data_IF_660593024101
#
_entry.id   IF_660593024101
#
_cell.length_a   1.000
_cell.length_b   1.000
_cell.length_c   1.000
_cell.angle_alpha   90.00
_cell.angle_beta   90.00
_cell.angle_gamma   90.00
#
_symmetry.space_group_name_H-M   'P 1'
#
loop_
_entity.id
_entity.type
_entity.pdbx_description
1 polymer ?
#
# COMPACT_ATOMS: atom_id res chain seq x y z
N UNK A 1 75.42 27.18 19.88
CA UNK A 1 76.09 26.30 21.11
C UNK A 1 75.94 24.55 20.76
N UNK A 2 77.35 24.43 20.27
CA UNK A 2 77.88 22.89 19.92
C UNK A 2 76.61 21.80 20.31
N UNK A 3 76.72 21.11 19.02
CA UNK A 3 78.21 20.42 18.89
C UNK A 3 77.94 18.99 18.75
N UNK A 4 78.37 18.23 17.33
CA UNK A 4 78.33 16.69 16.70
C UNK A 4 79.16 15.84 17.59
N UNK A 5 78.62 14.36 17.69
CA UNK A 5 79.08 13.39 17.62
C UNK A 5 78.75 12.21 18.28
N UNK A 6 78.61 11.17 16.93
CA UNK A 6 78.67 9.46 16.74
C UNK A 6 78.39 8.90 17.68
N UNK A 7 77.63 7.31 16.93
CA UNK A 7 78.04 5.88 17.08
C UNK A 7 76.77 5.09 17.80
N UNK A 8 75.93 4.13 16.72
CA UNK A 8 76.48 2.75 16.76
C UNK A 8 75.24 2.38 15.89
N UNK A 9 75.63 1.09 15.18
CA UNK A 9 74.45 0.43 14.46
C UNK A 9 73.77 -0.44 15.69
N UNK A 10 72.48 -0.86 14.65
CA UNK A 10 71.91 -2.20 14.79
C UNK A 10 70.60 -2.33 13.75
N UNK A 11 71.42 -2.94 13.19
CA UNK A 11 70.29 -3.22 12.17
C UNK A 11 68.91 -4.45 12.61
N UNK A 12 67.85 -4.21 12.57
CA UNK A 12 66.39 -4.66 12.92
C UNK A 12 66.10 -4.67 11.67
N UNK A 13 65.50 -6.42 10.89
CA UNK A 13 65.04 -6.76 9.85
C UNK A 13 63.52 -6.44 10.12
N UNK A 14 63.23 -5.44 9.54
CA UNK A 14 61.50 -5.18 9.27
C UNK A 14 61.06 -5.42 7.94
N UNK A 15 60.33 -6.56 8.32
CA UNK A 15 59.52 -7.41 6.65
C UNK A 15 58.10 -6.33 7.07
N UNK A 16 58.17 -5.57 5.91
CA UNK A 16 57.06 -5.01 5.30
C UNK A 16 56.07 -5.67 4.49
N UNK A 17 55.28 -6.25 5.73
CA UNK A 17 54.10 -6.94 5.14
C UNK A 17 52.96 -5.77 4.82
N UNK A 18 52.97 -6.04 3.05
CA UNK A 18 51.77 -5.11 2.68
C UNK A 18 50.70 -5.93 2.95
N UNK A 19 49.57 -5.23 3.70
CA UNK A 19 48.66 -6.00 4.00
C UNK A 19 47.43 -5.69 2.77
N UNK A 20 47.47 -5.96 2.08
CA UNK A 20 46.31 -5.87 0.98
C UNK A 20 45.05 -6.22 1.82
N UNK A 21 44.35 -5.46 1.94
CA UNK A 21 42.87 -5.52 2.77
C UNK A 21 41.67 -5.46 1.61
N UNK A 22 41.65 -7.06 1.11
CA UNK A 22 40.63 -7.45 0.17
C UNK A 22 39.16 -6.83 0.89
N UNK A 23 38.35 -5.38 0.40
CA UNK A 23 37.15 -5.41 1.03
C UNK A 23 36.44 -6.25 0.28
N UNK A 24 36.27 -7.47 0.55
CA UNK A 24 34.96 -8.43 0.00
C UNK A 24 33.83 -7.78 0.35
N UNK A 25 33.38 -6.93 -0.86
CA UNK A 25 31.82 -6.47 -0.50
C UNK A 25 30.91 -7.94 -1.02
N UNK A 26 30.61 -8.27 0.00
CA UNK A 26 29.74 -8.96 0.02
C UNK A 26 27.71 -8.35 -0.67
N UNK A 27 28.36 -8.55 -1.90
CA UNK A 27 27.30 -8.72 -2.63
C UNK A 27 25.64 -9.58 -2.30
N UNK A 28 25.23 -9.34 -1.42
CA UNK A 28 24.18 -10.52 -1.08
C UNK A 28 23.60 -10.39 -2.46
N UNK A 29 23.50 -11.36 -2.96
CA UNK A 29 22.73 -11.66 -4.56
C UNK A 29 21.39 -11.41 -3.67
N UNK A 30 20.38 -10.11 -4.19
CA UNK A 30 19.02 -10.56 -3.81
C UNK A 30 18.23 -11.95 -4.83
N UNK A 31 17.59 -12.03 -3.66
CA UNK A 31 16.98 -13.57 -4.40
C UNK A 31 16.19 -13.10 -5.87
N UNK A 32 16.67 -13.73 -6.86
CA UNK A 32 16.10 -13.68 -8.11
C UNK A 32 15.05 -14.17 -8.25
N UNK A 33 13.79 -13.82 -8.90
CA UNK A 33 12.81 -14.38 -9.21
C UNK A 33 12.80 -14.68 -10.70
N UNK A 34 12.69 -16.58 -10.61
CA UNK A 34 12.50 -17.03 -11.86
C UNK A 34 11.66 -16.69 -12.66
N UNK A 35 11.71 -16.64 -14.22
CA UNK A 35 10.85 -16.80 -15.07
C UNK A 35 10.29 -17.77 -14.91
N UNK A 36 10.31 -18.93 -14.35
CA UNK A 36 9.55 -20.58 -14.56
C UNK A 36 8.91 -20.97 -13.12
N UNK A 37 9.12 -19.42 -12.12
CA UNK A 37 8.68 -19.62 -10.91
C UNK A 37 7.36 -18.61 -11.05
N UNK A 38 7.78 -17.72 -11.97
CA UNK A 38 6.54 -16.91 -12.42
C UNK A 38 5.11 -17.94 -13.45
N UNK A 39 6.15 -18.20 -14.64
CA UNK A 39 5.03 -19.55 -15.15
C UNK A 39 3.96 -20.24 -14.49
N UNK A 40 4.77 -20.78 -12.85
CA UNK A 40 3.72 -21.86 -12.11
C UNK A 40 3.02 -21.02 -11.29
N UNK A 41 3.19 -19.75 -11.28
CA UNK A 41 2.17 -18.94 -10.48
C UNK A 41 1.09 -17.98 -11.28
N UNK A 42 1.68 -18.13 -12.30
CA UNK A 42 0.40 -17.70 -13.91
C UNK A 42 -0.30 -18.41 -13.98
N UNK A 43 0.00 -19.82 -14.03
CA UNK A 43 -1.02 -21.35 -14.24
C UNK A 43 -1.61 -21.33 -13.25
N UNK A 44 -0.89 -20.84 -11.99
CA UNK A 44 -2.47 -21.07 -10.51
C UNK A 44 -3.26 -19.89 -10.54
N UNK A 45 -2.35 -18.23 -10.86
CA UNK A 45 -3.57 -17.15 -11.08
C UNK A 45 -4.60 -17.77 -12.16
N UNK A 46 -4.38 -18.49 -12.78
CA UNK A 46 -5.04 -18.51 -14.42
C UNK A 46 -6.25 -19.05 -14.21
N UNK A 47 -5.44 -20.72 -13.50
CA UNK A 47 -7.02 -21.57 -13.00
C UNK A 47 -7.45 -20.94 -12.02
N UNK A 48 -7.04 -19.93 -11.01
CA UNK A 48 -7.95 -18.88 -10.11
C UNK A 48 -8.69 -17.58 -11.18
N UNK A 49 -8.69 -17.68 -12.28
CA UNK A 49 -9.33 -16.80 -12.90
C UNK A 49 -8.72 -15.52 -12.91
N UNK A 50 -7.87 -15.99 -13.26
CA UNK A 50 -6.49 -14.46 -13.34
C UNK A 50 -7.08 -13.84 -14.90
N UNK A 51 -6.65 -12.83 -14.98
CA UNK A 51 -6.89 -12.13 -16.53
C UNK A 51 -5.52 -11.65 -16.92
N UNK A 52 -4.60 -10.97 -15.81
CA UNK A 52 -3.68 -10.50 -15.93
C UNK A 52 -2.77 -10.75 -14.80
N UNK A 53 -1.43 -10.96 -15.05
CA UNK A 53 -0.15 -11.08 -14.28
C UNK A 53 0.87 -10.18 -14.75
N UNK A 54 1.63 -9.45 -13.84
CA UNK A 54 2.99 -8.67 -14.08
C UNK A 54 3.89 -8.86 -12.92
N UNK A 55 4.76 -9.41 -13.12
CA UNK A 55 6.09 -9.47 -12.30
C UNK A 55 6.99 -8.67 -12.82
N UNK A 56 7.60 -7.50 -11.91
CA UNK A 56 8.74 -6.80 -11.95
C UNK A 56 9.42 -6.79 -10.90
N UNK A 57 11.25 -6.89 -11.32
CA UNK A 57 12.24 -6.76 -10.24
C UNK A 57 13.16 -5.77 -11.03
N UNK A 58 14.06 -5.01 -9.43
CA UNK A 58 14.70 -4.77 -10.08
C UNK A 58 15.02 -3.43 -11.49
N UNK A 59 13.44 -2.92 -11.14
CA UNK A 59 13.22 -1.87 -12.13
C UNK A 59 12.59 -1.99 -13.41
N UNK A 60 13.10 -3.81 -13.80
CA UNK A 60 12.22 -4.48 -14.84
C UNK A 60 10.90 -5.13 -15.04
N UNK A 61 10.09 -4.93 -16.20
CA UNK A 61 9.52 -6.53 -16.19
C UNK A 61 10.11 -7.21 -16.85
N UNK A 62 10.20 -8.69 -15.85
CA UNK A 62 10.77 -10.10 -16.35
C UNK A 62 9.69 -10.98 -16.48
N UNK A 63 8.17 -10.90 -16.04
CA UNK A 63 7.14 -11.95 -16.66
C UNK A 63 5.73 -10.72 -16.90
N UNK A 64 5.26 -11.56 -17.68
CA UNK A 64 3.65 -10.60 -17.88
C UNK A 64 3.08 -11.73 -18.42
N UNK A 65 1.60 -12.50 -17.96
CA UNK A 65 1.32 -13.32 -18.67
C UNK A 65 -0.56 -12.68 -19.05
N UNK A 66 -1.15 -12.76 -20.17
CA UNK A 66 -2.27 -12.38 -20.09
C UNK A 66 -3.46 -13.53 -19.86
N UNK A 67 -4.92 -13.88 -20.01
CA UNK A 67 -5.03 -15.00 -20.20
C UNK A 67 -6.71 -14.14 -20.08
N UNK A 68 -7.97 -15.43 -20.43
CA UNK A 68 -8.87 -15.64 -20.14
C UNK A 68 -9.85 -14.37 -20.90
N UNK A 69 -8.93 -13.30 -22.05
CA UNK A 69 -9.51 -12.10 -22.70
C UNK A 69 -8.79 -11.04 -21.87
N UNK A 70 -7.87 -11.28 -21.26
CA UNK A 70 -7.12 -9.92 -20.50
C UNK A 70 -6.08 -9.71 -21.58
N UNK A 71 -5.73 -8.66 -21.78
CA UNK A 71 -4.30 -8.15 -22.54
C UNK A 71 -3.39 -7.18 -21.77
N UNK A 72 -2.54 -6.38 -22.20
CA UNK A 72 -1.54 -5.25 -21.60
C UNK A 72 -2.33 -4.04 -21.29
N UNK A 73 -3.71 -4.02 -22.40
CA UNK A 73 -3.85 -2.77 -22.57
C UNK A 73 -5.25 -2.89 -21.90
N UNK A 74 -5.94 -3.69 -21.13
CA UNK A 74 -6.92 -4.37 -20.38
C UNK A 74 -7.33 -3.57 -19.20
N UNK A 75 -8.59 -2.84 -19.23
CA UNK A 75 -8.46 -1.96 -18.34
C UNK A 75 -9.52 -2.72 -16.92
N UNK A 76 -8.95 -3.14 -15.99
CA UNK A 76 -9.99 -3.96 -14.85
C UNK A 76 -10.24 -3.14 -13.38
N UNK A 77 -11.52 -3.40 -12.88
CA UNK A 77 -11.25 -2.58 -12.00
C UNK A 77 -10.60 -3.56 -11.10
N UNK A 78 -9.83 -2.70 -10.12
CA UNK A 78 -8.88 -2.87 -9.00
C UNK A 78 -10.08 -3.06 -7.49
N UNK A 79 -11.33 -2.60 -7.26
CA UNK A 79 -11.81 -2.40 -6.27
C UNK A 79 -11.22 -1.88 -5.17
N UNK A 80 -11.25 -2.28 -3.98
CA UNK A 80 -10.52 -1.71 -2.90
C UNK A 80 -8.70 -1.61 -3.06
N UNK A 81 -8.00 -1.91 -4.38
CA UNK A 81 -6.68 -1.40 -4.68
C UNK A 81 -7.40 -0.10 -4.76
N UNK A 82 -7.94 0.32 -5.28
CA UNK A 82 -8.24 1.78 -4.97
C UNK A 82 -8.15 2.78 -4.22
N UNK A 83 -8.24 2.28 -2.75
CA UNK A 83 -8.03 2.83 -1.45
C UNK A 83 -6.15 3.70 -1.67
N UNK A 84 -5.21 2.72 -1.84
CA UNK A 84 -4.44 2.45 -1.63
C UNK A 84 -3.52 3.83 -2.58
N UNK A 85 -4.14 4.75 -3.60
CA UNK A 85 -4.24 5.36 -4.00
C UNK A 85 -4.70 6.55 -3.39
N UNK A 86 -5.73 6.69 -2.53
CA UNK A 86 -6.21 7.43 -1.70
C UNK A 86 -5.06 8.14 -0.22
N UNK A 87 -4.79 6.82 -0.11
CA UNK A 87 -3.89 7.11 1.27
C UNK A 87 -2.75 7.90 0.61
N UNK A 88 -1.89 7.85 -0.71
CA UNK A 88 -1.04 8.55 -1.17
C UNK A 88 -1.59 9.92 -1.11
N UNK A 89 -2.56 10.07 -1.86
CA UNK A 89 -3.54 11.53 -1.82
C UNK A 89 -3.37 11.84 -0.22
N UNK A 90 -3.65 11.54 0.67
CA UNK A 90 -3.55 12.02 1.99
C UNK A 90 -2.14 12.30 2.33
N UNK A 91 -1.17 11.73 2.03
CA UNK A 91 0.01 11.84 2.53
C UNK A 91 0.83 13.09 1.69
N UNK A 92 0.32 13.24 0.39
CA UNK A 92 0.43 14.23 -0.87
C UNK A 92 -0.15 15.61 0.08
N UNK A 93 -1.44 15.42 0.55
CA UNK A 93 -1.95 16.52 1.45
C UNK A 93 -1.80 16.86 2.88
N UNK A 94 -0.93 15.99 3.46
CA UNK A 94 -0.10 16.47 4.25
C UNK A 94 1.58 16.75 4.28
N UNK A 95 1.91 16.84 3.11
CA UNK A 95 2.96 17.38 2.36
C UNK A 95 2.53 18.78 1.78
N UNK A 96 1.73 18.86 1.71
CA UNK A 96 1.37 20.09 1.06
C UNK A 96 0.41 21.28 2.09
N UNK A 97 0.54 20.48 3.46
CA UNK A 97 0.07 21.75 4.13
C UNK A 97 -1.24 21.86 4.65
N UNK A 98 -1.80 20.86 3.95
CA UNK A 98 -3.68 21.14 4.01
C UNK A 98 -4.44 20.62 5.65
N UNK A 99 -3.45 19.71 6.21
CA UNK A 99 -3.82 19.01 7.23
C UNK A 99 -2.76 17.84 8.00
N UNK A 100 -2.56 17.59 9.19
CA UNK A 100 -1.87 16.56 9.72
C UNK A 100 -2.23 15.86 10.03
N UNK A 101 -1.54 14.28 9.96
CA UNK A 101 -2.62 13.50 10.45
C UNK A 101 -3.13 12.91 11.55
N UNK A 102 -2.65 14.14 12.39
CA UNK A 102 -3.27 14.08 13.83
C UNK A 102 -4.16 14.86 14.67
N UNK A 103 -4.65 15.56 13.03
CA UNK A 103 -5.70 16.48 13.36
C UNK A 103 -7.46 15.77 13.43
N UNK A 104 -7.73 16.42 14.10
CA UNK A 104 -9.10 16.37 14.48
C UNK A 104 -9.67 16.53 12.90
N UNK A 105 -10.85 15.37 12.70
CA UNK A 105 -11.61 15.14 11.64
C UNK A 105 -12.57 16.51 11.93
N UNK A 106 -13.15 16.46 13.40
CA UNK A 106 -14.27 17.72 13.58
C UNK A 106 -13.77 19.42 13.65
N UNK A 107 -12.38 19.16 13.49
CA UNK A 107 -12.39 20.55 12.85
C UNK A 107 -12.24 21.11 11.51
N UNK A 108 -13.11 20.48 10.63
CA UNK A 108 -13.13 20.26 9.30
C UNK A 108 -14.66 19.82 9.02
N UNK A 109 -14.93 18.87 9.37
CA UNK A 109 -16.81 17.82 9.63
C UNK A 109 -17.00 18.60 11.11
N UNK A 110 -17.10 20.28 11.09
CA UNK A 110 -17.50 20.69 12.56
C UNK A 110 -18.99 19.96 12.58
N UNK A 111 -19.86 19.44 12.29
CA UNK A 111 -20.61 18.53 12.98
C UNK A 111 -20.81 17.39 13.50
N UNK A 112 -19.06 17.05 13.43
CA UNK A 112 -18.92 16.16 14.58
C UNK A 112 -18.71 16.80 16.00
N UNK A 113 -18.29 17.94 16.28
CA UNK A 113 -17.70 18.73 17.09
C UNK A 113 -18.90 18.69 18.44
N UNK A 114 -19.91 18.33 18.56
CA UNK A 114 -20.70 17.94 19.24
C UNK A 114 -21.24 16.27 20.09
N UNK A 115 -20.99 15.07 18.69
CA UNK A 115 -20.75 14.15 19.15
C UNK A 115 -19.59 13.81 19.88
N UNK A 116 -19.64 13.10 21.03
CA UNK A 116 -18.67 12.79 22.32
C UNK A 116 -17.32 11.93 21.57
N UNK A 117 -17.65 10.85 20.46
CA UNK A 117 -16.82 10.00 20.11
C UNK A 117 -16.20 10.64 18.79
N UNK A 118 -17.16 10.81 18.27
CA UNK A 118 -16.62 11.51 16.33
C UNK A 118 -15.80 12.82 16.45
N UNK A 119 -16.14 13.53 17.64
CA UNK A 119 -14.95 14.67 17.89
C UNK A 119 -13.81 14.30 17.96
N UNK A 120 -13.21 13.73 18.82
CA UNK A 120 -12.03 12.83 18.98
C UNK A 120 -11.27 12.01 17.40
N UNK A 121 -12.24 11.85 16.70
CA UNK A 121 -11.32 10.93 15.40
C UNK A 121 -10.63 11.85 14.70
N UNK A 122 -9.10 10.88 14.27
CA UNK A 122 -8.21 11.80 13.87
C UNK A 122 -8.38 11.36 12.38
N UNK A 123 -7.41 12.17 11.75
CA UNK A 123 -7.15 11.84 10.07
C UNK A 123 -6.74 10.32 9.91
N UNK A 124 -5.67 10.10 10.57
CA UNK A 124 -4.95 9.11 10.94
C UNK A 124 -6.01 7.79 10.86
N UNK A 125 -6.62 8.31 11.70
CA UNK A 125 -7.77 7.28 12.20
C UNK A 125 -9.07 6.70 10.93
N UNK A 126 -9.21 7.63 10.42
CA UNK A 126 -9.90 7.60 9.01
C UNK A 126 -9.13 6.72 7.81
N UNK A 127 -7.88 6.97 7.93
CA UNK A 127 -7.33 6.24 6.95
C UNK A 127 -6.59 4.75 6.94
N UNK A 128 -6.51 4.60 8.53
CA UNK A 128 -6.44 2.85 8.93
C UNK A 128 -7.62 2.35 9.73
N UNK A 129 -8.78 2.84 9.05
CA UNK A 129 -10.30 2.37 9.14
C UNK A 129 -10.27 2.20 10.80
N UNK A 130 -10.05 2.79 11.84
CA UNK A 130 -9.55 2.47 13.15
C UNK A 130 -10.90 3.57 13.87
N UNK A 131 -11.53 4.39 13.16
CA UNK A 131 -11.90 5.68 13.33
C UNK A 131 -13.40 5.36 14.11
N UNK A 132 -13.41 3.91 13.92
CA UNK A 132 -15.20 3.81 14.86
C UNK A 132 -16.42 4.17 14.15
N UNK A 133 -16.09 4.96 13.52
CA UNK A 133 -17.60 4.69 12.36
C UNK A 133 -18.17 3.61 11.66
N UNK A 134 -19.18 3.53 11.69
CA UNK A 134 -19.79 1.80 10.84
C UNK A 134 -19.04 1.97 9.00
N UNK A 135 -18.52 0.95 9.12
CA UNK A 135 -17.84 0.42 7.27
C UNK A 135 -18.82 1.12 6.61
N UNK A 136 -20.23 0.73 6.64
CA UNK A 136 -21.29 0.78 5.93
C UNK A 136 -21.28 0.23 3.84
N UNK A 137 -21.01 -0.69 3.52
CA UNK A 137 -20.87 -1.22 2.57
C UNK A 137 -22.03 -0.71 1.68
N UNK A 138 -23.12 -0.58 1.87
CA UNK A 138 -24.55 0.06 1.41
C UNK A 138 -24.23 1.59 0.59
N UNK A 139 -23.10 2.44 0.72
CA UNK A 139 -22.06 2.97 0.20
C UNK A 139 -22.23 3.03 -1.43
N UNK A 140 -21.60 1.42 -1.34
CA UNK A 140 -21.31 1.27 -2.81
C UNK A 140 -22.39 0.84 -3.47
N UNK A 141 -23.96 1.22 -3.41
CA UNK A 141 -25.11 0.87 -3.81
C UNK A 141 -25.16 1.89 -4.78
N UNK A 142 -25.65 1.92 -6.52
CA UNK A 142 -26.09 2.83 -7.40
C UNK A 142 -26.72 4.05 -6.69
N UNK A 143 -27.69 3.78 -6.29
CA UNK A 143 -29.10 4.42 -5.67
C UNK A 143 -28.33 5.72 -4.95
N UNK A 144 -27.56 5.60 -3.61
CA UNK A 144 -26.84 6.40 -3.25
C UNK A 144 -26.72 7.71 -4.24
N UNK A 145 -26.93 9.04 -4.22
CA UNK A 145 -26.73 10.33 -5.14
C UNK A 145 -25.74 10.70 -4.48
N UNK A 146 -25.53 11.20 -3.11
CA UNK A 146 -24.48 12.20 -2.65
C UNK A 146 -23.80 10.98 -1.40
N UNK A 147 -22.70 10.18 -1.53
CA UNK A 147 -21.96 9.39 -0.79
C UNK A 147 -21.53 10.12 0.39
N UNK A 148 -20.40 11.33 -0.06
CA UNK A 148 -20.09 11.93 0.74
C UNK A 148 -21.15 11.99 2.28
N UNK A 149 -21.95 13.01 1.38
CA UNK A 149 -22.99 13.63 2.33
C UNK A 149 -23.71 12.46 3.45
N UNK A 150 -23.68 11.27 2.73
CA UNK A 150 -24.52 10.69 3.34
C UNK A 150 -23.52 9.86 5.04
N UNK A 151 -21.64 9.61 4.27
CA UNK A 151 -20.82 9.03 4.83
C UNK A 151 -20.71 10.04 6.26
N UNK A 152 -20.72 11.16 6.39
CA UNK A 152 -20.79 12.29 7.48
C UNK A 152 -21.78 11.64 8.82
N UNK A 153 -22.54 11.30 8.21
CA UNK A 153 -23.90 11.29 8.96
C UNK A 153 -24.12 9.75 9.77
N UNK A 154 -23.14 8.63 9.30
CA UNK A 154 -22.82 7.18 9.47
C UNK A 154 -22.74 7.51 11.31
N UNK A 155 -22.93 6.49 12.30
CA UNK A 155 -23.34 6.75 13.69
C UNK A 155 -21.54 6.51 13.71
N UNK A 156 -21.03 6.47 14.93
CA UNK A 156 -20.29 5.87 15.54
C UNK A 156 -20.47 4.42 16.22
N UNK A 157 -20.09 3.42 15.99
CA UNK A 157 -20.09 2.05 16.44
C UNK A 157 -19.26 1.42 17.44
N UNK A 158 -17.87 1.50 17.69
CA UNK A 158 -17.21 1.83 18.43
C UNK A 158 -16.38 3.10 18.96
N UNK A 159 -15.24 3.36 20.12
CA UNK A 159 -14.51 4.44 20.43
C UNK A 159 -13.46 4.26 19.47
N UNK A 160 -13.22 5.68 18.91
CA UNK A 160 -12.03 5.92 17.93
C UNK A 160 -11.07 5.32 18.18
N UNK A 161 -9.85 4.74 17.30
CA UNK A 161 -8.82 3.78 17.58
C UNK A 161 -9.25 2.32 18.53
N UNK A 162 -10.32 1.74 18.72
CA UNK A 162 -10.79 0.54 19.53
C UNK A 162 -11.07 -1.19 18.82
N UNK A 163 -10.96 -0.17 17.38
CA UNK A 163 -11.58 -1.37 16.65
C UNK A 163 -11.06 -1.03 14.86
N UNK A 164 -10.64 -2.54 14.38
CA UNK A 164 -10.90 -2.32 12.72
C UNK A 164 -12.33 -2.12 11.99
N UNK A 165 -12.84 -1.67 11.88
CA UNK A 165 -13.92 -1.45 10.88
C UNK A 165 -13.85 -1.38 9.47
N UNK A 166 -13.75 -2.18 8.57
CA UNK A 166 -13.54 -2.31 7.17
C UNK A 166 -14.59 -1.97 6.25
N UNK A 167 -14.75 -0.87 5.53
CA UNK A 167 -15.45 -0.26 4.76
C UNK A 167 -15.35 0.95 3.52
N UNK A 168 -16.28 1.76 2.92
CA UNK A 168 -16.11 2.62 1.78
C UNK A 168 -16.49 4.04 2.55
N UNK A 169 -17.28 4.20 4.25
CA UNK A 169 -17.11 4.85 4.57
C UNK A 169 -15.94 6.36 5.07
N UNK A 170 -14.97 5.39 5.66
CA UNK A 170 -13.74 6.24 5.92
C UNK A 170 -13.10 7.13 4.87
N UNK A 171 -12.75 6.57 3.92
CA UNK A 171 -12.71 7.32 2.42
C UNK A 171 -13.77 8.29 1.98
N UNK A 172 -14.91 7.78 2.41
CA UNK A 172 -15.86 8.96 1.59
C UNK A 172 -16.18 9.89 3.05
N UNK A 173 -15.87 10.21 3.94
CA UNK A 173 -15.28 11.10 5.08
C UNK A 173 -14.39 11.69 4.97
N UNK A 174 -13.40 10.79 4.26
CA UNK A 174 -11.67 12.02 4.20
C UNK A 174 -11.92 12.39 2.60
N UNK A 175 -12.91 11.98 1.69
CA UNK A 175 -13.25 12.82 0.24
C UNK A 175 -13.64 14.13 0.64
N UNK A 176 -14.55 14.13 1.71
CA UNK A 176 -15.08 15.26 2.19
C UNK A 176 -14.33 16.26 3.14
N UNK A 177 -13.59 15.62 3.88
CA UNK A 177 -13.00 16.85 4.81
C UNK A 177 -11.78 16.97 3.28
N UNK A 178 -10.97 16.47 2.45
CA UNK A 178 -10.18 16.76 1.73
C UNK A 178 -10.94 18.13 0.90
N UNK A 179 -11.68 17.94 0.16
CA UNK A 179 -12.89 19.13 -0.64
C UNK A 179 -13.04 20.14 0.23
N UNK A 180 -13.42 20.20 1.22
CA UNK A 180 -13.65 21.55 2.41
C UNK A 180 -12.38 21.98 2.63
N UNK A 181 -10.95 21.35 3.28
CA UNK A 181 -9.40 21.71 3.05
C UNK A 181 -8.91 22.60 1.75
N UNK A 182 -9.34 21.93 0.84
CA UNK A 182 -9.61 22.46 -0.59
C UNK A 182 -10.82 24.00 -0.53
N UNK A 183 -11.25 24.43 0.31
CA UNK A 183 -12.51 25.61 0.10
C UNK A 183 -13.23 25.35 -0.36
N UNK A 184 -13.87 23.51 -0.85
CA UNK A 184 -15.04 23.32 -2.19
C UNK A 184 -14.30 22.36 -3.31
N UNK A 185 -13.03 22.89 -3.78
CA UNK A 185 -12.59 22.45 -4.88
C UNK A 185 -12.50 20.65 -5.19
N UNK A 186 -12.89 19.97 -6.11
CA UNK A 186 -12.52 18.68 -5.95
C UNK A 186 -11.40 17.36 -5.53
N UNK A 187 -12.01 17.19 -4.98
CA UNK A 187 -10.99 15.54 -4.37
C UNK A 187 -9.86 15.26 -5.92
N UNK A 188 -11.23 14.65 -6.32
CA UNK A 188 -10.47 14.17 -7.35
C UNK A 188 -9.39 15.08 -8.26
N UNK A 189 -10.15 15.90 -8.44
CA UNK A 189 -9.05 17.16 -9.10
C UNK A 189 -7.58 17.22 -8.61
N UNK A 190 -7.52 17.28 -7.20
CA UNK A 190 -6.48 17.58 -6.17
C UNK A 190 -5.62 15.93 -6.51
N UNK A 191 -6.22 14.81 -6.39
CA UNK A 191 -5.80 13.71 -6.69
C UNK A 191 -4.91 13.52 -8.10
N UNK A 192 -5.45 13.55 -9.07
CA UNK A 192 -5.24 14.01 -10.69
C UNK A 192 -3.66 14.90 -10.78
N UNK A 193 -4.02 16.17 -10.13
CA UNK A 193 -3.14 17.24 -9.87
C UNK A 193 -1.77 16.76 -9.01
N UNK A 194 -1.80 16.12 -8.47
CA UNK A 194 -0.28 15.90 -7.33
C UNK A 194 -0.38 14.20 -6.98
N UNK A 195 -1.08 13.53 -7.78
CA UNK A 195 -0.46 11.58 -7.58
C UNK A 195 -1.08 11.47 -9.08
N UNK A 196 -2.05 11.09 -9.89
CA UNK A 196 -2.32 10.31 -10.90
C UNK A 196 -1.41 10.65 -11.97
N UNK A 197 -1.36 11.82 -12.43
CA UNK A 197 -0.18 12.95 -13.31
C UNK A 197 0.74 12.69 -13.11
N UNK A 198 1.32 12.77 -12.12
CA UNK A 198 3.01 12.28 -11.60
C UNK A 198 3.28 11.13 -11.36
N UNK A 199 2.38 10.44 -11.37
CA UNK A 199 2.55 8.49 -11.65
C UNK A 199 2.81 7.99 -13.21
N UNK A 200 2.27 9.65 -14.38
CA UNK A 200 1.73 9.41 -15.45
C UNK A 200 0.74 8.80 -15.74
N UNK A 201 -0.37 8.49 -15.15
CA UNK A 201 -1.49 7.67 -14.91
C UNK A 201 -2.69 8.51 -15.88
N UNK A 202 -2.16 9.26 -16.65
CA UNK A 202 -3.19 10.38 -17.55
C UNK A 202 -4.66 10.46 -16.60
N UNK A 203 -5.62 10.92 -17.49
CA UNK A 203 -6.69 10.76 -16.48
C UNK A 203 -7.53 9.28 -16.54
N UNK A 204 -8.01 9.37 -15.68
CA UNK A 204 -8.02 7.93 -15.00
C UNK A 204 -9.83 8.02 -15.33
N UNK A 205 -10.06 6.60 -15.61
CA UNK A 205 -11.41 5.97 -15.53
C UNK A 205 -11.82 5.68 -14.17
N UNK A 206 -12.52 6.65 -13.66
CA UNK A 206 -12.74 6.28 -12.41
C UNK A 206 -14.46 6.01 -12.16
N UNK A 207 -15.36 5.79 -11.46
CA UNK A 207 -17.02 5.49 -10.74
C UNK A 207 -16.59 6.93 -9.81
N UNK A 208 -17.96 7.65 -9.89
CA UNK A 208 -18.13 8.51 -9.35
C UNK A 208 -19.85 8.50 -9.33
N UNK A 209 -20.16 9.48 -7.71
CA UNK A 209 -21.94 9.60 -7.10
C UNK A 209 -22.65 10.58 -8.81
N UNK A 210 -23.62 10.46 -8.21
CA UNK A 210 -24.74 11.68 -8.75
C UNK A 210 -24.67 12.82 -8.70
N UNK A 211 -23.72 13.19 -7.62
CA UNK A 211 -23.08 14.73 -7.57
C UNK A 211 -21.56 15.22 -7.84
N UNK A 212 -20.67 13.61 -8.25
CA UNK A 212 -19.54 14.14 -9.42
C UNK A 212 -18.48 13.30 -8.04
N UNK A 213 -18.82 13.55 -6.80
CA UNK A 213 -17.75 12.54 -5.98
C UNK A 213 -17.09 11.33 -6.58
N UNK A 214 -16.01 11.46 -6.07
CA UNK A 214 -15.73 9.77 -6.50
C UNK A 214 -16.00 8.95 -5.75
N UNK A 215 -15.19 7.76 -5.92
CA UNK A 215 -15.93 6.44 -4.81
C UNK A 215 -14.12 6.31 -4.98
N UNK A 216 -13.64 6.59 -3.75
CA UNK A 216 -11.85 6.78 -3.11
C UNK A 216 -11.99 4.99 -3.05
N UNK A 217 -13.01 4.03 -2.01
CA UNK A 217 -13.05 2.83 -2.15
C UNK A 217 -12.91 1.61 -2.80
N UNK A 218 -13.04 2.03 -4.18
CA UNK A 218 -13.60 0.72 -5.14
C UNK A 218 -13.52 1.47 -6.68
N UNK A 219 -13.03 2.96 -6.96
CA UNK A 219 -13.55 3.63 -7.95
C UNK A 219 -12.65 3.23 -9.28
N UNK A 220 -11.07 2.74 -9.08
CA UNK A 220 -10.30 2.91 -10.30
C UNK A 220 -10.69 1.46 -11.14
N UNK A 221 -10.33 1.89 -12.38
CA UNK A 221 -9.74 0.97 -13.45
C UNK A 221 -8.86 1.09 -14.41
N UNK A 222 -8.28 -0.12 -14.07
CA UNK A 222 -6.42 0.01 -14.45
C UNK A 222 -6.11 -1.04 -15.41
N UNK A 223 -5.33 -1.04 -16.39
CA UNK A 223 -4.41 -2.33 -16.69
C UNK A 223 -3.17 -2.48 -15.40
N UNK A 224 -2.80 -3.92 -15.74
CA UNK A 224 -1.83 -4.18 -14.79
C UNK A 224 -0.05 -3.36 -14.92
N UNK A 225 -0.18 -3.10 -15.39
CA UNK A 225 1.27 -1.96 -15.85
C UNK A 225 0.87 -0.53 -15.36
N UNK A 226 -0.30 -0.34 -15.05
CA UNK A 226 -0.65 1.20 -14.62
C UNK A 226 -0.28 1.02 -13.29
N UNK A 227 -1.18 -0.64 -12.66
CA UNK A 227 -1.49 -0.47 -11.43
C UNK A 227 0.27 -0.22 -10.51
N UNK A 228 0.96 -1.14 -11.40
CA UNK A 228 2.09 -0.96 -11.10
C UNK A 228 2.98 -0.12 -10.47
N UNK A 229 2.62 1.02 -11.31
CA UNK A 229 3.44 2.15 -11.21
C UNK A 229 2.82 2.57 -9.32
N UNK A 230 2.12 2.43 -8.95
CA UNK A 230 1.69 2.53 -7.21
C UNK A 230 3.35 1.54 -6.47
N UNK A 231 3.22 0.50 -7.05
CA UNK A 231 4.31 -0.47 -6.42
C UNK A 231 5.78 0.68 -7.10
N UNK A 232 5.95 1.15 -8.28
CA UNK A 232 7.21 2.03 -8.22
C UNK A 232 6.96 3.01 -7.66
N UNK A 233 6.43 3.44 -7.00
CA UNK A 233 6.68 4.47 -6.08
C UNK A 233 6.94 4.10 -4.79
N UNK A 234 6.24 3.02 -4.74
CA UNK A 234 6.50 2.72 -2.94
C UNK A 234 7.70 2.23 -3.33
N UNK A 235 8.57 1.42 -4.08
CA UNK A 235 10.40 1.05 -3.92
C UNK A 235 10.96 2.38 -4.11
N UNK A 236 10.41 3.55 -4.53
CA UNK A 236 10.94 4.57 -4.98
C UNK A 236 10.96 5.38 -3.80
N UNK A 237 10.62 4.95 -2.70
CA UNK A 237 10.38 5.34 -1.58
C UNK A 237 9.15 6.78 -1.35
N UNK A 238 8.28 6.77 -2.20
CA UNK A 238 7.47 8.26 -2.62
C UNK A 238 7.64 8.81 -3.93
N UNK A 239 8.92 8.94 -4.47
CA UNK A 239 9.13 9.30 -5.55
C UNK A 239 8.92 8.29 -6.82
N UNK A 240 8.44 9.07 -7.85
CA UNK A 240 8.27 8.08 -9.29
C UNK A 240 9.67 8.71 -10.40
N UNK A 241 10.49 7.99 -10.85
CA UNK A 241 11.54 8.11 -12.42
C UNK A 241 12.01 9.86 -11.62
N UNK A 242 12.29 10.16 -10.72
CA UNK A 242 12.81 10.99 -9.94
C UNK A 242 12.23 11.99 -9.59
N UNK A 243 10.65 11.86 -9.62
CA UNK A 243 9.76 12.60 -8.96
C UNK A 243 9.28 12.53 -7.73
N UNK A 244 9.44 13.50 -6.78
CA UNK A 244 8.82 13.21 -5.10
C UNK A 244 7.51 13.49 -5.51
N UNK A 245 6.40 12.37 -5.18
CA UNK A 245 5.03 12.79 -4.94
C UNK A 245 4.50 12.45 -3.32
N UNK A 246 5.69 11.83 -2.56
CA UNK A 246 5.21 12.33 -1.05
C UNK A 246 6.65 11.52 -0.78
N UNK A 247 7.35 12.52 0.42
CA UNK A 247 7.99 12.32 0.98
C UNK A 247 8.62 10.96 1.93
N UNK A 248 9.40 10.28 1.61
CA UNK A 248 10.51 8.69 2.45
C UNK A 248 9.35 8.80 3.79
N UNK A 249 10.03 9.76 4.30
CA UNK A 249 9.39 9.77 5.89
C UNK A 249 8.00 9.80 6.42
N UNK A 250 6.89 10.67 4.83
CA UNK A 250 5.76 10.59 5.36
C UNK A 250 4.95 9.06 4.89
N UNK A 251 5.52 8.66 3.34
CA UNK A 251 4.96 7.53 3.21
C UNK A 251 5.53 5.72 4.50
N UNK A 252 6.32 6.28 4.61
CA UNK A 252 6.47 5.24 6.24
C UNK A 252 5.66 5.26 6.85
N UNK A 253 4.59 6.06 7.20
CA UNK A 253 3.41 6.60 8.08
C UNK A 253 2.78 5.19 7.58
N UNK A 254 2.48 5.35 6.17
CA UNK A 254 1.02 4.16 5.53
C UNK A 254 1.84 2.55 5.90
N UNK A 255 2.75 2.29 6.14
CA UNK A 255 3.39 1.06 6.55
C UNK A 255 3.35 1.21 8.15
N UNK A 256 2.53 1.78 8.89
CA UNK A 256 2.70 1.68 10.35
C UNK A 256 1.27 1.00 10.38
N UNK A 257 1.30 -0.07 10.84
CA UNK A 257 -0.10 -0.50 11.65
C UNK A 257 -0.52 -0.38 12.88
N UNK A 258 -1.76 -0.25 12.95
CA UNK A 258 -2.48 0.48 14.38
C UNK A 258 -2.75 -0.90 15.43
N UNK A 259 -2.88 -0.39 16.30
CA UNK A 259 -3.28 -0.93 17.73
C UNK A 259 -4.25 -2.50 17.18
N UNK A 260 -5.14 -1.90 16.51
CA UNK A 260 -6.63 -2.65 16.54
C UNK A 260 -6.07 -3.09 15.15
N UNK A 261 -5.36 -3.44 14.48
CA UNK A 261 -4.82 -3.66 13.31
C UNK A 261 -3.63 -3.67 12.45
N UNK A 262 -2.47 -4.68 13.51
CA UNK A 262 -1.13 -4.47 12.38
C UNK A 262 -0.89 -4.58 11.55
N UNK A 263 -1.93 -5.28 10.73
CA UNK A 263 -2.12 -5.49 9.17
C UNK A 263 -2.58 -4.61 8.62
N UNK A 264 -3.18 -3.75 9.10
CA UNK A 264 -3.53 -2.09 7.67
C UNK A 264 -2.70 -1.01 8.13
N UNK A 265 -1.99 -0.27 7.36
CA UNK A 265 -1.33 1.32 8.04
C UNK A 265 -2.84 2.21 7.24
N UNK A 266 -1.82 2.98 6.41
CA UNK A 266 -2.81 4.26 5.57
C UNK A 266 -3.38 4.09 4.73
N UNK A 267 -3.99 2.93 4.34
CA UNK A 267 -4.88 2.28 2.97
C UNK A 267 -4.02 1.18 2.50
N UNK A 268 -3.12 0.66 3.24
CA UNK A 268 -2.40 -0.51 2.71
C UNK A 268 -2.61 -1.39 3.94
N UNK A 269 -2.54 -2.74 2.76
CA UNK A 269 -2.32 -3.96 3.44
C UNK A 269 -1.14 -4.70 3.79
N UNK A 270 -0.34 -4.74 5.24
CA UNK A 270 1.15 -4.81 5.46
C UNK A 270 1.14 -6.64 6.03
N UNK A 271 2.28 -7.21 5.75
CA UNK A 271 2.41 -8.35 5.97
C UNK A 271 3.42 -8.42 7.10
N UNK A 272 3.64 -7.52 7.92
CA UNK A 272 4.96 -6.99 9.09
C UNK A 272 4.75 -8.14 10.17
N UNK A 273 3.33 -8.74 10.26
CA UNK A 273 3.50 -9.78 11.72
C UNK A 273 3.64 -10.98 10.73
N UNK A 274 4.30 -11.52 9.88
CA UNK A 274 4.53 -12.65 8.87
C UNK A 274 5.47 -13.43 9.44
N UNK A 275 6.54 -12.72 10.40
CA UNK A 275 7.07 -14.28 11.10
C UNK A 275 7.01 -14.41 11.98
N UNK A 276 5.39 -14.17 13.15
CA UNK A 276 4.92 -15.11 14.04
C UNK A 276 3.31 -14.84 13.72
N UNK A 277 3.06 -14.55 12.64
CA UNK A 277 1.32 -14.34 12.55
C UNK A 277 0.70 -15.68 11.73
N UNK A 278 0.06 -16.48 11.87
CA UNK A 278 -0.69 -17.22 11.10
C UNK A 278 -1.34 -16.56 10.21
N UNK A 279 -1.03 -17.63 8.86
CA UNK A 279 -1.56 -17.15 7.41
C UNK A 279 -3.12 -17.13 7.54
N UNK A 280 -3.55 -15.86 7.05
CA UNK A 280 -5.10 -15.88 7.09
C UNK A 280 -5.39 -15.16 5.29
N UNK A 281 -6.72 -15.25 5.16
CA UNK A 281 -7.01 -15.21 3.70
C UNK A 281 -7.91 -13.53 4.14
N UNK A 282 -7.40 -12.93 3.68
CA UNK A 282 -7.82 -10.77 4.24
C UNK A 282 -9.27 -11.07 3.83
N UNK A 283 -9.79 -11.63 2.52
CA UNK A 283 -11.26 -11.18 1.91
C UNK A 283 -12.62 -11.87 2.75
N UNK A 284 -11.96 -12.85 2.91
CA UNK A 284 -12.79 -14.14 4.41
C UNK A 284 -12.81 -13.17 5.68
N UNK A 285 -11.87 -12.91 6.00
CA UNK A 285 -11.74 -12.32 7.53
C UNK A 285 -12.44 -11.16 7.51
N UNK A 286 -12.48 -9.93 5.85
CA UNK A 286 -13.30 -9.21 5.86
C UNK A 286 -14.99 -9.36 5.70
N UNK A 287 -15.17 -10.58 5.43
CA UNK A 287 -16.80 -10.94 5.31
C UNK A 287 -17.35 -11.16 6.88
N UNK A 288 -16.28 -11.08 8.16
CA UNK A 288 -16.90 -12.04 9.08
C UNK A 288 -17.36 -10.36 9.82
N UNK A 289 -18.45 -10.41 10.44
CA UNK A 289 -18.73 -8.93 11.48
C UNK A 289 -17.82 -8.01 11.80
N UNK A 290 -17.24 -7.35 12.07
CA UNK A 290 -16.24 -6.59 12.66
C UNK A 290 -15.58 -6.80 13.96
N UNK A 291 -16.70 -7.01 14.95
CA UNK A 291 -16.59 -7.81 15.77
C UNK A 291 -15.95 -8.95 16.14
N UNK A 292 -15.94 -9.82 15.17
CA UNK A 292 -15.20 -11.55 15.04
C UNK A 292 -13.89 -11.53 14.45
N UNK A 293 -13.63 -10.98 14.18
CA UNK A 293 -12.12 -10.70 13.24
C UNK A 293 -10.99 -10.35 14.05
N UNK A 294 -10.15 -11.50 13.84
CA UNK A 294 -8.97 -10.88 14.79
C UNK A 294 -7.79 -10.84 13.97
N UNK A 295 -7.60 -9.21 14.13
CA UNK A 295 -6.24 -8.92 12.83
C UNK A 295 -4.87 -8.44 13.88
N UNK A 296 -4.26 -9.49 15.44
CA UNK A 296 -3.86 -9.81 15.61
C UNK A 296 -2.98 -11.20 15.65
N UNK A 297 -1.44 -10.95 14.85
CA UNK A 297 -0.91 -12.49 15.17
C UNK A 297 -1.37 -13.06 13.66
N UNK A 298 -2.01 -11.92 12.63
CA UNK A 298 -2.37 -12.75 11.10
C UNK A 298 -1.39 -11.82 10.70
N UNK A 299 -1.39 -12.97 9.26
CA UNK A 299 -0.29 -12.44 7.64
C UNK A 299 -1.00 -12.94 6.77
N UNK A 300 -0.45 -12.12 5.85
CA UNK A 300 -1.04 -12.32 4.54
C UNK A 300 -0.34 -13.53 3.80
N UNK A 301 1.36 -14.21 3.87
CA UNK A 301 1.88 -14.93 3.28
C UNK A 301 3.76 -15.01 4.38
N UNK A 302 3.42 -16.30 5.26
CA UNK A 302 4.67 -15.95 6.11
C UNK A 302 5.58 -16.34 5.38
N UNK A 303 5.93 -16.86 4.06
CA UNK A 303 7.01 -17.05 3.24
C UNK A 303 7.39 -15.71 2.25
N UNK A 304 6.66 -14.64 2.20
CA UNK A 304 7.05 -13.46 2.20
C UNK A 304 7.46 -12.76 2.74
N UNK A 305 8.63 -11.54 2.96
CA UNK A 305 9.01 -10.82 3.81
C UNK A 305 8.03 -9.92 4.80
N UNK A 306 8.19 -9.97 6.10
CA UNK A 306 7.68 -8.88 6.36
C UNK A 306 7.35 -7.30 5.85
N UNK A 307 8.35 -7.07 5.29
CA UNK A 307 8.36 -5.84 4.66
C UNK A 307 7.01 -5.67 3.32
N UNK A 308 7.04 -6.86 2.89
CA UNK A 308 5.82 -6.66 2.18
C UNK A 308 4.30 -5.89 2.36
N UNK A 309 4.08 -5.29 1.32
CA UNK A 309 2.60 -4.06 1.16
C UNK A 309 1.98 -4.75 0.15
N UNK A 310 0.98 -4.23 0.41
CA UNK A 310 -0.07 -4.55 -0.68
C UNK A 310 -1.27 -3.76 -0.50
N UNK A 311 -1.70 -3.45 -1.79
CA UNK A 311 -2.56 -3.16 -2.67
C UNK A 311 -4.36 -4.12 -2.59
N UNK A 312 -5.03 -4.03 -1.56
CA UNK A 312 -5.85 -5.30 -1.66
C UNK A 312 -7.30 -5.05 -2.93
N UNK A 313 -7.59 -5.81 -3.76
CA UNK A 313 -8.89 -5.61 -3.78
C UNK A 313 -10.39 -6.54 -3.79
N UNK A 314 -11.24 -6.64 -3.89
CA UNK A 314 -12.14 -7.65 -4.06
C UNK A 314 -12.19 -8.52 -5.09
N UNK A 315 -12.01 -9.93 -5.15
CA UNK A 315 -12.15 -10.85 -6.46
C UNK A 315 -10.55 -11.35 -6.33
N UNK A 316 -10.05 -11.00 -5.05
CA UNK A 316 -8.73 -11.16 -5.56
C UNK A 316 -7.63 -10.09 -6.13
N UNK A 317 -8.15 -9.03 -6.62
CA UNK A 317 -6.80 -8.14 -6.80
C UNK A 317 -6.33 -7.82 -6.27
N UNK A 318 -4.79 -8.11 -6.54
CA UNK A 318 -3.27 -8.10 -5.82
C UNK A 318 -2.39 -6.91 -6.98
N UNK A 319 -1.84 -6.04 -5.88
CA UNK A 319 -0.77 -5.58 -5.85
C UNK A 319 -0.02 -5.99 -4.85
N UNK A 320 0.80 -6.46 -4.87
CA UNK A 320 1.87 -7.00 -3.97
C UNK A 320 3.65 -5.76 -4.20
N UNK A 321 3.92 -5.51 -2.75
CA UNK A 321 5.12 -4.74 -3.46
C UNK A 321 6.06 -5.47 -2.29
N UNK A 322 7.51 -5.66 -2.44
CA UNK A 322 8.65 -6.41 -1.94
C UNK A 322 9.47 -5.71 -1.95
N UNK A 323 9.85 -4.45 -0.93
CA UNK A 323 11.09 -3.88 -1.07
C UNK A 323 12.66 -4.25 -0.70
N UNK A 324 12.75 -5.32 -0.09
CA UNK A 324 13.31 -6.36 0.25
C UNK A 324 13.94 -6.89 -0.81
N UNK A 325 12.58 -7.42 -1.43
CA UNK A 325 13.20 -8.23 -3.20
C UNK A 325 13.11 -7.55 -4.14
N UNK A 326 13.09 -6.08 -4.37
CA UNK A 326 12.87 -4.61 -5.22
C UNK A 326 11.74 -5.18 -6.46
N UNK A 327 10.45 -5.83 -6.07
CA UNK A 327 9.89 -6.55 -6.94
C UNK A 327 8.32 -6.39 -6.63
N UNK A 328 7.68 -5.96 -7.62
CA UNK A 328 6.01 -5.28 -8.01
C UNK A 328 5.31 -6.74 -8.72
N UNK A 329 4.58 -6.96 -8.07
CA UNK A 329 4.10 -8.01 -8.61
C UNK A 329 2.38 -7.53 -8.43
N UNK A 330 1.62 -7.93 -9.70
CA UNK A 330 -0.24 -7.34 -9.86
C UNK A 330 -0.49 -8.38 -10.26
N UNK A 331 -1.75 -8.65 -10.00
CA UNK A 331 -2.47 -10.08 -10.28
C UNK A 331 -3.95 -9.26 -10.32
N UNK A 332 -4.69 -9.17 -11.39
CA UNK A 332 -5.91 -8.51 -11.65
C UNK A 332 -6.70 -9.97 -11.73
N UNK A 333 -8.13 -10.31 -11.35
CA UNK A 333 -8.92 -11.57 -11.64
C UNK A 333 -10.15 -11.49 -10.78
N UNK A 334 -11.09 -12.44 -10.79
CA UNK A 334 -12.66 -12.68 -10.48
C UNK A 334 -12.99 -14.00 -9.39
N UNK A 335 -12.03 -14.30 -8.83
CA UNK A 335 -12.64 -15.50 -8.03
C UNK A 335 -11.99 -15.83 -6.26
N UNK A 336 -12.83 -16.29 -5.89
CA UNK A 336 -12.74 -16.24 -4.09
C UNK A 336 -12.16 -17.45 -4.02
N UNK A 337 -11.10 -18.85 -4.65
CA UNK A 337 -10.93 -19.99 -4.11
C UNK A 337 -9.20 -19.43 -4.39
N UNK A 338 -8.63 -18.27 -5.26
CA UNK A 338 -7.56 -18.12 -4.69
C UNK A 338 -6.65 -17.52 -3.56
N UNK A 339 -5.55 -18.00 -3.44
CA UNK A 339 -4.44 -18.08 -2.05
C UNK A 339 -3.40 -17.32 -2.42
N UNK A 340 -3.46 -16.28 -1.61
CA UNK A 340 -2.47 -15.76 -1.40
C UNK A 340 -0.55 -16.24 -1.08
N UNK A 341 -0.75 -16.88 0.11
CA UNK A 341 0.23 -17.30 0.28
C UNK A 341 0.80 -18.68 -0.74
N UNK A 342 -0.02 -19.72 -1.41
CA UNK A 342 0.33 -20.44 -2.41
C UNK A 342 0.58 -19.59 -3.63
N UNK A 343 0.15 -18.50 -4.06
CA UNK A 343 0.59 -18.11 -5.18
C UNK A 343 1.75 -17.70 -5.28
N UNK A 344 2.33 -16.81 -3.76
CA UNK A 344 3.34 -16.29 -3.51
C UNK A 344 4.30 -17.07 -3.27
N UNK A 345 4.25 -18.13 -2.82
CA UNK A 345 5.33 -19.70 -2.72
C UNK A 345 5.93 -19.83 -3.67
N UNK A 346 4.70 -20.02 -4.97
CA UNK A 346 5.22 -20.80 -6.14
C UNK A 346 6.13 -19.75 -7.48
N UNK A 347 5.51 -18.35 -6.90
CA UNK A 347 6.25 -17.14 -7.68
C UNK A 347 7.76 -16.93 -6.73
N UNK A 348 7.52 -17.47 -5.42
CA UNK A 348 9.01 -16.70 -4.77
C UNK A 348 10.35 -18.24 -4.90
N UNK A 349 8.95 -19.46 -5.67
CA UNK A 349 10.47 -20.39 -5.40
C UNK A 349 10.20 -21.55 -4.40
N UNK A 350 9.37 -20.96 -3.39
CA UNK A 350 9.50 -21.59 -1.93
C UNK A 350 8.53 -22.80 -1.90
N UNK A 351 8.28 -24.18 -3.20
CA UNK A 351 7.27 -25.14 -3.62
C UNK A 351 8.04 -26.36 -2.26
N UNK A 352 7.27 -26.32 -2.00
CA UNK A 352 6.76 -28.32 -0.88
C UNK A 352 7.02 -29.31 -1.34
#
# INVERSE_FOLDING_TARGET
MNGSSWLRFAQRSGCSGFLILTLATSTSAQAEIRATDCARAAKYSESKRGVSMLVMQNGRTIFEHYAKGGSARGRWPIFSGTKSFWGIAALAAVRDGLFKLDDLVSDTITEWKSDPRKSQVTIRQLLNQTDGIEGASRLQRASIRDRNAMAIRLPAVAEPGSAFIYGPSHLQIFSELLRRKLRGRSAIGYFEGHVSSRLGLGRLNYKKDARGNPLPATGFELTAREWARLGELVLGQGSYHGRQIVPAVLLREAFAGSQANPSYGLAFWLNQQAPNGREADMERMLDLPWQNAQWTGVCICKDASADMVVALGSGYQRLFVIPSLKAIIVRQGSNAKFSDPHFLRLLLGHIE
#
